data_IF_367853924404
#
_entry.id   IF_367853924404
#
_cell.length_a   1.000
_cell.length_b   1.000
_cell.length_c   1.000
_cell.angle_alpha   90.00
_cell.angle_beta   90.00
_cell.angle_gamma   90.00
#
_symmetry.space_group_name_H-M   'P 1'
#
loop_
_entity.id
_entity.type
_entity.pdbx_description
1 polymer ?
#
# COMPACT_ATOMS: atom_id res chain seq x y z
N UNK A 1 27.46 8.44 -29.89
CA UNK A 1 28.42 8.40 -29.37
C UNK A 1 28.19 8.08 -27.99
N UNK A 2 27.67 6.95 -27.44
CA UNK A 2 27.41 6.82 -25.70
C UNK A 2 28.67 7.11 -25.11
N UNK A 3 28.76 7.72 -24.09
CA UNK A 3 29.99 7.63 -23.34
C UNK A 3 29.58 6.86 -22.30
N UNK A 4 30.44 5.29 -22.41
CA UNK A 4 29.81 4.30 -21.66
C UNK A 4 31.26 4.48 -20.55
N UNK A 5 30.56 5.42 -19.24
CA UNK A 5 31.04 5.59 -18.13
C UNK A 5 31.46 4.59 -17.60
N UNK A 6 32.59 3.97 -17.31
CA UNK A 6 33.07 2.97 -16.82
C UNK A 6 33.20 3.20 -15.19
N UNK A 7 32.22 2.16 -14.27
CA UNK A 7 31.96 2.24 -12.61
C UNK A 7 33.57 2.49 -12.19
N UNK A 8 34.29 1.66 -12.54
CA UNK A 8 35.89 1.69 -11.80
C UNK A 8 36.26 2.87 -12.08
N UNK A 9 35.91 4.34 -13.02
CA UNK A 9 36.34 5.35 -13.00
C UNK A 9 35.96 6.16 -12.30
N UNK A 10 34.57 6.31 -12.31
CA UNK A 10 33.39 7.19 -11.37
C UNK A 10 34.29 6.57 -9.86
N UNK A 11 34.21 5.36 -9.59
CA UNK A 11 35.04 5.15 -8.09
C UNK A 11 36.51 5.63 -7.78
N UNK A 12 37.09 5.76 -8.67
CA UNK A 12 38.60 6.23 -8.21
C UNK A 12 37.95 8.00 -8.76
N UNK A 13 37.24 8.54 -9.25
CA UNK A 13 37.18 9.97 -9.11
C UNK A 13 36.89 10.46 -7.90
N UNK A 14 35.52 9.64 -7.20
CA UNK A 14 35.00 10.09 -6.03
C UNK A 14 36.45 10.02 -4.55
N UNK A 15 36.82 8.46 -4.76
CA UNK A 15 37.71 8.36 -3.38
C UNK A 15 39.10 9.17 -3.68
N UNK A 16 39.26 9.91 -5.26
CA UNK A 16 40.54 11.06 -5.31
C UNK A 16 39.51 12.29 -4.49
N UNK A 17 38.73 12.81 -4.64
CA UNK A 17 38.00 14.19 -4.31
C UNK A 17 37.32 13.98 -2.45
N UNK A 18 36.96 12.53 -2.11
CA UNK A 18 37.30 12.19 -0.58
C UNK A 18 38.90 12.60 -0.27
N UNK A 19 39.56 11.91 -0.62
CA UNK A 19 41.34 12.42 -0.32
C UNK A 19 42.09 13.61 -0.38
N UNK A 20 41.24 14.11 -1.69
CA UNK A 20 42.14 15.94 -1.31
C UNK A 20 40.91 16.89 -0.31
N UNK A 21 39.80 16.42 -0.30
CA UNK A 21 39.14 17.04 0.80
C UNK A 21 39.60 16.46 2.15
N UNK A 22 39.75 15.34 2.37
CA UNK A 22 40.13 14.87 3.68
C UNK A 22 41.46 15.75 3.95
N UNK A 23 42.37 15.60 3.03
CA UNK A 23 43.73 16.16 2.95
C UNK A 23 43.48 18.07 3.08
N UNK A 24 42.55 18.81 2.94
CA UNK A 24 42.64 20.11 3.03
C UNK A 24 42.50 20.55 4.37
N UNK A 25 41.38 19.54 5.12
CA UNK A 25 40.71 19.60 6.40
C UNK A 25 41.80 19.11 7.64
N UNK A 26 42.86 18.56 7.16
CA UNK A 26 43.78 17.69 8.05
C UNK A 26 45.00 19.07 8.47
N UNK A 27 44.71 20.43 7.44
CA UNK A 27 45.82 20.70 8.10
C UNK A 27 46.34 21.55 9.20
N UNK A 28 44.81 21.46 9.82
CA UNK A 28 45.23 21.97 11.27
C UNK A 28 45.63 21.15 12.66
N UNK A 29 45.68 19.75 12.14
CA UNK A 29 46.20 18.60 13.12
C UNK A 29 47.55 18.15 12.79
N UNK A 30 48.13 18.91 12.23
CA UNK A 30 49.75 17.98 12.05
C UNK A 30 50.64 16.79 12.16
N UNK A 31 49.96 16.62 14.13
CA UNK A 31 50.76 15.10 14.54
C UNK A 31 49.95 13.74 14.49
N UNK A 32 48.66 14.21 14.04
CA UNK A 32 48.04 13.10 14.10
C UNK A 32 47.15 12.81 12.81
N UNK A 33 47.32 13.45 11.74
CA UNK A 33 47.16 13.22 10.44
C UNK A 33 48.03 12.34 9.65
N UNK A 34 49.12 11.94 9.97
CA UNK A 34 50.25 11.28 9.10
C UNK A 34 49.58 9.83 9.45
N UNK A 35 49.37 9.38 10.83
CA UNK A 35 48.92 7.66 10.84
C UNK A 35 47.19 7.19 10.03
N UNK A 36 46.70 8.50 10.31
CA UNK A 36 45.15 8.46 9.62
C UNK A 36 45.16 8.51 7.73
N UNK A 37 46.02 9.28 7.13
CA UNK A 37 46.94 8.66 6.09
C UNK A 37 47.45 7.22 5.74
N UNK A 38 48.30 6.85 6.31
CA UNK A 38 48.82 5.97 6.50
C UNK A 38 48.00 4.71 6.64
N UNK A 39 46.67 5.01 7.26
CA UNK A 39 45.72 3.55 7.60
C UNK A 39 44.78 4.09 6.34
N UNK A 40 44.44 5.07 5.83
CA UNK A 40 43.54 4.90 4.41
C UNK A 40 43.94 4.32 3.29
N UNK A 41 45.77 4.56 3.21
CA UNK A 41 46.49 4.15 2.00
C UNK A 41 46.16 2.80 1.99
N UNK A 42 46.70 2.20 3.30
CA UNK A 42 46.77 0.67 3.76
C UNK A 42 45.77 0.06 3.40
N UNK A 43 44.46 0.93 3.66
CA UNK A 43 42.82 0.07 3.66
C UNK A 43 42.70 0.01 1.98
N UNK A 44 43.12 0.97 1.01
CA UNK A 44 42.65 1.05 -0.75
C UNK A 44 43.58 -0.13 -0.92
N UNK A 45 45.10 0.15 -0.63
CA UNK A 45 46.12 -0.66 -0.78
C UNK A 45 45.65 -2.32 -0.52
N UNK A 46 44.84 -3.00 0.18
CA UNK A 46 43.73 -3.88 0.99
C UNK A 46 43.03 -4.12 -0.05
N UNK A 47 41.74 -3.79 0.04
CA UNK A 47 41.23 -3.64 -1.39
C UNK A 47 41.38 -3.40 -2.63
N UNK A 48 42.35 -3.00 -3.29
CA UNK A 48 42.83 -3.23 -4.50
C UNK A 48 43.19 -4.80 -4.76
N UNK A 49 44.40 -5.10 -3.52
CA UNK A 49 44.70 -6.85 -4.05
C UNK A 49 43.47 -7.26 -3.65
N UNK A 50 42.52 -7.32 -2.79
CA UNK A 50 41.25 -8.18 -2.81
C UNK A 50 40.45 -8.20 -3.96
N UNK A 51 40.39 -6.93 -4.41
CA UNK A 51 39.78 -6.82 -6.20
C UNK A 51 40.38 -7.51 -7.35
N UNK A 52 41.94 -7.34 -7.56
CA UNK A 52 42.72 -8.51 -7.98
C UNK A 52 42.69 -9.70 -8.22
N UNK A 53 42.39 -10.18 -6.86
CA UNK A 53 41.81 -11.81 -6.43
C UNK A 53 41.21 -12.21 -7.01
N UNK A 54 39.27 -11.43 -6.77
CA UNK A 54 38.34 -11.82 -7.28
C UNK A 54 38.23 -11.55 -9.06
N UNK A 55 39.03 -10.57 -9.62
CA UNK A 55 39.02 -10.63 -10.94
C UNK A 55 40.26 -12.06 -11.57
N UNK A 56 40.94 -12.68 -10.78
CA UNK A 56 41.49 -13.32 -10.79
C UNK A 56 40.45 -14.60 -10.91
N UNK A 57 39.89 -15.18 -10.23
CA UNK A 57 39.20 -16.09 -9.71
C UNK A 57 37.63 -15.74 -10.73
N UNK A 58 37.49 -14.67 -11.12
CA UNK A 58 36.69 -14.84 -12.38
C UNK A 58 37.06 -15.18 -13.54
N UNK A 59 38.49 -14.59 -13.69
CA UNK A 59 38.98 -15.26 -15.09
C UNK A 59 39.32 -16.63 -14.95
N UNK A 60 39.92 -17.33 -13.56
CA UNK A 60 40.12 -18.53 -13.99
C UNK A 60 38.62 -19.54 -14.44
N UNK A 61 37.40 -19.24 -13.16
CA UNK A 61 36.23 -19.79 -13.83
C UNK A 61 36.06 -19.61 -15.30
N UNK A 62 36.24 -18.56 -16.17
CA UNK A 62 35.58 -18.43 -17.36
C UNK A 62 36.66 -19.14 -18.11
N UNK A 63 38.44 -19.69 -17.69
CA UNK A 63 39.20 -20.05 -18.32
C UNK A 63 38.56 -21.77 -18.36
N UNK A 64 38.22 -22.14 -17.28
CA UNK A 64 37.58 -23.36 -17.28
C UNK A 64 36.32 -23.06 -18.06
N UNK A 65 35.47 -22.63 -18.47
CA UNK A 65 34.68 -22.70 -19.44
C UNK A 65 33.55 -22.57 -18.59
N UNK A 66 33.36 -22.11 -17.34
CA UNK A 66 31.96 -21.63 -16.94
C UNK A 66 31.56 -20.15 -16.67
N UNK A 67 30.88 -19.53 -16.99
CA UNK A 67 30.27 -17.97 -17.46
C UNK A 67 30.64 -17.40 -16.37
N UNK A 68 30.65 -17.80 -14.91
CA UNK A 68 31.40 -16.97 -13.64
C UNK A 68 31.62 -18.16 -12.61
N UNK A 69 32.49 -17.16 -12.06
CA UNK A 69 32.61 -18.01 -10.55
C UNK A 69 31.55 -18.27 -10.06
N UNK A 70 30.50 -17.69 -9.18
CA UNK A 70 28.93 -18.33 -9.43
C UNK A 70 28.42 -19.43 -10.25
N UNK A 71 28.18 -19.24 -11.16
CA UNK A 71 27.86 -20.35 -11.87
C UNK A 71 29.17 -21.79 -11.81
N UNK A 72 30.21 -21.68 -11.75
CA UNK A 72 31.20 -22.48 -11.29
C UNK A 72 31.03 -23.30 -9.71
N UNK A 73 30.41 -22.19 -9.03
CA UNK A 73 30.29 -22.72 -7.50
C UNK A 73 28.90 -23.87 -7.44
N UNK A 74 27.60 -22.95 -8.65
CA UNK A 74 26.40 -24.21 -8.66
C UNK A 74 26.55 -25.44 -9.52
N UNK A 75 27.62 -25.12 -10.30
CA UNK A 75 27.68 -26.97 -10.68
C UNK A 75 28.75 -27.31 -9.79
N UNK A 76 29.35 -27.64 -9.38
CA UNK A 76 30.41 -27.78 -8.28
C UNK A 76 29.29 -28.46 -6.68
N UNK A 77 28.49 -27.44 -6.57
CA UNK A 77 27.21 -28.15 -5.84
C UNK A 77 26.74 -28.91 -6.21
N UNK A 78 26.01 -29.16 -7.53
CA UNK A 78 25.56 -30.21 -8.18
C UNK A 78 26.35 -31.16 -8.55
N UNK A 79 27.31 -31.68 -8.16
CA UNK A 79 28.45 -32.81 -8.25
C UNK A 79 28.81 -32.51 -9.64
N UNK A 80 28.98 -31.74 -10.62
CA UNK A 80 29.14 -31.49 -12.38
C UNK A 80 30.73 -30.76 -12.41
N UNK A 81 31.85 -31.34 -13.03
CA UNK A 81 33.24 -30.89 -12.40
C UNK A 81 33.39 -30.17 -14.38
N UNK A 82 32.24 -30.71 -14.97
CA UNK A 82 32.28 -30.72 -16.47
C UNK A 82 31.62 -29.62 -17.36
N UNK A 83 32.00 -28.59 -17.64
CA UNK A 83 31.41 -27.28 -17.59
C UNK A 83 30.29 -27.39 -19.49
N UNK A 84 30.62 -28.09 -19.87
CA UNK A 84 30.09 -28.48 -20.81
C UNK A 84 28.59 -29.56 -20.72
N UNK A 85 28.46 -30.68 -20.09
CA UNK A 85 27.56 -31.37 -18.78
C UNK A 85 26.52 -30.00 -18.35
N UNK A 86 27.30 -29.52 -17.76
CA UNK A 86 26.96 -28.44 -16.12
C UNK A 86 26.20 -27.17 -17.69
N UNK A 87 26.41 -26.85 -18.70
CA UNK A 87 25.78 -25.71 -19.71
C UNK A 87 24.61 -26.42 -20.23
N UNK A 88 24.35 -27.63 -20.19
CA UNK A 88 23.75 -28.73 -20.75
C UNK A 88 22.22 -28.73 -20.13
N UNK A 89 23.26 -29.39 -18.69
CA UNK A 89 21.68 -29.05 -17.30
C UNK A 89 21.46 -27.86 -17.06
N UNK A 90 21.86 -26.61 -17.25
CA UNK A 90 21.39 -25.47 -17.19
C UNK A 90 20.34 -25.19 -18.26
N UNK A 91 20.35 -25.35 -19.77
CA UNK A 91 19.40 -25.26 -20.87
C UNK A 91 18.69 -26.11 -20.15
N UNK A 92 18.47 -27.38 -19.95
CA UNK A 92 17.28 -28.05 -19.78
C UNK A 92 16.50 -27.66 -18.47
N UNK A 93 17.44 -27.52 -17.18
CA UNK A 93 16.56 -26.53 -16.00
C UNK A 93 16.09 -25.13 -16.74
N UNK A 94 16.62 -24.68 -17.26
CA UNK A 94 16.16 -22.71 -17.94
C UNK A 94 14.58 -23.38 -18.69
N UNK A 95 14.68 -24.04 -19.59
CA UNK A 95 13.63 -24.68 -20.57
C UNK A 95 12.38 -25.26 -19.66
N UNK A 96 12.72 -25.87 -18.64
CA UNK A 96 11.88 -26.72 -17.53
C UNK A 96 11.31 -25.44 -16.46
N UNK A 97 12.11 -24.53 -16.49
CA UNK A 97 11.42 -23.20 -15.75
C UNK A 97 10.60 -22.32 -16.02
N UNK A 98 10.82 -22.18 -17.54
CA UNK A 98 10.32 -21.12 -18.55
C UNK A 98 8.68 -21.92 -19.51
N UNK A 99 8.89 -23.33 -18.83
CA UNK A 99 7.11 -23.44 -18.77
C UNK A 99 5.72 -23.43 -17.75
N UNK A 100 6.07 -21.93 -16.74
CA UNK A 100 5.10 -21.77 -16.20
C UNK A 100 4.11 -21.42 -17.01
N UNK A 101 3.06 -22.44 -17.39
CA UNK A 101 1.44 -22.17 -18.42
C UNK A 101 1.20 -21.27 -18.07
N UNK A 102 1.13 -20.41 -19.29
CA UNK A 102 0.70 -19.05 -19.13
C UNK A 102 -0.93 -19.06 -18.62
N UNK A 103 -1.70 -19.91 -18.82
CA UNK A 103 -3.17 -20.45 -18.52
C UNK A 103 -2.96 -20.45 -16.68
N UNK A 104 -2.16 -20.83 -15.88
CA UNK A 104 -2.15 -20.94 -14.64
C UNK A 104 -1.93 -19.37 -13.95
N UNK A 105 -0.79 -18.71 -15.16
CA UNK A 105 -0.42 -17.22 -14.53
C UNK A 105 -1.78 -16.32 -14.49
N UNK A 106 -2.34 -16.54 -16.08
CA UNK A 106 -3.68 -15.56 -16.12
C UNK A 106 -4.52 -15.82 -15.33
N UNK A 107 -4.87 -17.29 -14.62
CA UNK A 107 -5.77 -17.17 -13.52
C UNK A 107 -5.65 -17.28 -12.34
N UNK A 108 -4.36 -17.21 -11.79
CA UNK A 108 -3.98 -16.89 -10.41
C UNK A 108 -3.47 -15.39 -10.86
N UNK A 109 -3.71 -14.40 -11.60
CA UNK A 109 -4.08 -12.87 -11.54
C UNK A 109 -5.55 -12.44 -11.76
N UNK A 110 -6.26 -13.37 -12.55
CA UNK A 110 -7.64 -13.13 -12.24
C UNK A 110 -8.88 -13.55 -10.74
N UNK A 111 -7.75 -14.43 -10.04
CA UNK A 111 -8.34 -14.59 -8.81
C UNK A 111 -7.73 -13.40 -7.93
N UNK A 112 -6.62 -13.20 -8.03
CA UNK A 112 -6.05 -11.82 -7.39
C UNK A 112 -7.10 -10.73 -7.01
N UNK A 113 -7.07 -10.86 -8.63
CA UNK A 113 -7.97 -9.43 -8.82
C UNK A 113 -9.40 -9.42 -8.45
N UNK A 114 -10.24 -10.24 -8.54
CA UNK A 114 -11.46 -10.96 -8.11
C UNK A 114 -11.09 -10.41 -6.62
N UNK A 115 -10.25 -11.09 -5.73
CA UNK A 115 -9.71 -10.95 -4.59
C UNK A 115 -10.07 -9.64 -3.88
N UNK A 116 -8.68 -9.09 -5.18
CA UNK A 116 -9.17 -7.66 -4.12
C UNK A 116 -10.10 -6.60 -4.45
N UNK A 117 -11.19 -6.90 -5.67
CA UNK A 117 -12.11 -6.24 -5.90
C UNK A 117 -13.09 -6.64 -4.33
N UNK A 118 -13.26 -7.61 -4.55
CA UNK A 118 -14.33 -8.46 -3.14
C UNK A 118 -13.92 -7.45 -1.87
N UNK A 119 -12.15 -7.66 -1.43
CA UNK A 119 -11.76 -6.67 -0.25
C UNK A 119 -12.21 -5.35 0.01
N UNK A 120 -12.67 -4.47 -1.87
CA UNK A 120 -12.49 -3.03 -1.32
C UNK A 120 -14.17 -3.11 -1.79
N UNK A 121 -15.13 -3.94 -1.50
CA UNK A 121 -16.34 -4.04 -1.95
C UNK A 121 -16.85 -4.17 -0.03
N UNK A 122 -16.02 -4.71 0.43
CA UNK A 122 -15.89 -5.27 1.87
C UNK A 122 -15.64 -3.84 2.84
N UNK A 123 -14.76 -3.46 2.82
CA UNK A 123 -14.42 -2.32 3.12
C UNK A 123 -14.95 -0.85 2.81
N UNK A 124 -15.47 -0.51 1.55
CA UNK A 124 -16.61 0.28 1.18
C UNK A 124 -17.93 -0.15 1.88
N UNK A 125 -18.76 -1.41 2.22
CA UNK A 125 -18.95 -1.41 2.65
C UNK A 125 -19.17 -1.32 4.34
N UNK A 126 -17.96 -1.10 5.05
CA UNK A 126 -18.03 -1.42 6.54
C UNK A 126 -17.65 0.47 6.24
N UNK A 127 -17.34 0.88 5.41
CA UNK A 127 -17.18 2.57 5.79
C UNK A 127 -18.40 3.13 5.70
N UNK A 128 -19.15 2.48 4.64
CA UNK A 128 -21.02 2.77 4.55
C UNK A 128 -21.57 2.49 5.69
N UNK A 129 -21.27 1.63 6.39
CA UNK A 129 -22.30 1.24 7.86
C UNK A 129 -21.86 2.14 8.73
N UNK A 130 -20.62 2.35 8.84
CA UNK A 130 -20.04 3.10 10.15
C UNK A 130 -20.31 4.31 9.81
N UNK A 131 -20.39 5.49 8.84
CA UNK A 131 -20.98 6.66 8.12
C UNK A 131 -22.21 6.82 8.57
N UNK A 132 -23.04 5.76 8.22
CA UNK A 132 -24.56 6.21 7.45
C UNK A 132 -25.81 5.52 8.21
N UNK A 133 -25.03 4.42 9.09
CA UNK A 133 -25.64 3.75 10.25
C UNK A 133 -27.16 3.31 9.60
N UNK A 134 -26.61 2.59 8.49
CA UNK A 134 -28.24 1.31 8.13
C UNK A 134 -28.67 0.41 8.56
N UNK A 135 -28.40 0.02 9.28
CA UNK A 135 -28.85 -0.93 10.54
C UNK A 135 -29.64 0.13 10.96
N UNK A 136 -29.51 0.71 11.21
CA UNK A 136 -31.17 2.04 12.41
C UNK A 136 -32.05 2.26 11.23
N UNK A 137 -31.99 1.96 10.12
CA UNK A 137 -32.85 2.33 9.39
C UNK A 137 -33.96 0.93 8.96
N UNK A 138 -35.16 1.26 8.71
CA UNK A 138 -35.48 0.04 8.10
C UNK A 138 -35.44 -0.34 6.69
N UNK A 139 -35.14 -1.57 6.41
CA UNK A 139 -34.62 -1.82 5.04
C UNK A 139 -35.69 -1.80 3.77
N UNK A 140 -37.25 -1.93 4.12
CA UNK A 140 -37.82 -1.45 3.67
C UNK A 140 -39.04 -0.28 2.77
N UNK A 141 -38.51 0.63 3.64
CA UNK A 141 -38.84 2.35 3.81
C UNK A 141 -37.94 2.76 3.78
N UNK A 142 -36.68 2.77 4.18
CA UNK A 142 -35.70 3.56 4.87
C UNK A 142 -35.85 4.40 6.26
N UNK A 143 -37.14 4.17 7.38
CA UNK A 143 -37.38 4.95 7.80
C UNK A 143 -36.87 5.19 9.04
N UNK A 144 -36.57 5.87 10.03
CA UNK A 144 -35.93 5.34 11.60
C UNK A 144 -37.55 5.38 12.29
N UNK A 145 -37.36 3.87 12.73
CA UNK A 145 -38.66 4.13 13.57
C UNK A 145 -38.69 5.00 15.10
N UNK A 146 -37.58 5.01 15.88
CA UNK A 146 -37.59 6.28 16.77
C UNK A 146 -38.03 7.41 16.62
N UNK A 147 -37.32 8.14 15.36
CA UNK A 147 -37.82 9.30 15.01
C UNK A 147 -38.76 9.66 14.33
N UNK A 148 -39.73 8.53 13.27
CA UNK A 148 -40.80 8.85 13.26
C UNK A 148 -41.81 8.94 14.76
N UNK A 149 -41.63 7.86 15.49
CA UNK A 149 -42.30 8.13 16.40
C UNK A 149 -42.57 9.61 17.09
N UNK A 150 -40.94 10.05 17.21
CA UNK A 150 -40.90 11.71 17.70
C UNK A 150 -41.30 12.32 17.16
N UNK A 151 -41.29 12.05 15.22
CA UNK A 151 -42.38 13.56 14.83
C UNK A 151 -43.62 13.60 15.35
N UNK A 152 -44.08 11.93 14.86
CA UNK A 152 -45.57 11.53 15.46
C UNK A 152 -46.28 12.25 16.51
N UNK A 153 -44.89 12.54 17.81
CA UNK A 153 -45.81 12.80 19.02
C UNK A 153 -45.33 14.18 19.04
N UNK A 154 -45.10 15.14 17.87
CA UNK A 154 -45.13 16.31 18.01
C UNK A 154 -45.78 17.25 17.11
N UNK A 155 -47.28 15.93 16.16
CA UNK A 155 -47.43 16.12 15.27
C UNK A 155 -49.28 16.13 15.78
N UNK A 156 -50.07 17.49 15.59
CA UNK A 156 -51.40 17.84 16.21
C UNK A 156 -51.98 16.36 15.60
N UNK A 157 -52.28 15.70 14.45
CA UNK A 157 -52.84 14.79 13.83
C UNK A 157 -51.56 13.35 13.29
N UNK A 158 -51.33 12.60 14.40
CA UNK A 158 -50.70 11.88 14.19
C UNK A 158 -50.97 11.01 12.89
N UNK A 159 -51.68 10.64 13.06
CA UNK A 159 -52.47 9.15 12.00
C UNK A 159 -52.46 10.14 10.46
N UNK A 160 -52.28 11.16 10.37
CA UNK A 160 -51.90 12.43 9.05
C UNK A 160 -50.66 11.71 8.56
N UNK A 161 -49.63 11.37 9.28
CA UNK A 161 -48.02 11.34 9.10
C UNK A 161 -48.14 10.02 7.76
N UNK A 162 -47.55 10.48 6.63
CA UNK A 162 -46.69 9.41 6.06
C UNK A 162 -45.63 9.90 5.45
N UNK A 163 -44.64 8.80 6.02
CA UNK A 163 -43.28 8.76 5.26
C UNK A 163 -42.86 8.88 3.90
N UNK A 164 -41.87 9.75 3.66
CA UNK A 164 -41.64 9.69 1.97
C UNK A 164 -40.03 9.51 1.92
N UNK A 165 -38.93 9.90 2.82
CA UNK A 165 -37.93 10.05 2.56
C UNK A 165 -36.62 10.11 3.93
N UNK A 166 -35.95 9.43 4.30
CA UNK A 166 -35.03 9.74 5.17
C UNK A 166 -33.49 9.74 4.83
N UNK A 167 -32.92 10.88 4.87
CA UNK A 167 -31.55 10.81 4.51
C UNK A 167 -30.65 11.00 5.88
N UNK A 168 -29.17 10.11 5.91
CA UNK A 168 -28.43 10.11 6.92
C UNK A 168 -27.42 10.85 6.75
N UNK A 169 -26.92 11.86 7.21
CA UNK A 169 -25.71 12.72 7.13
C UNK A 169 -24.75 11.98 7.96
N UNK A 170 -23.34 12.32 7.58
CA UNK A 170 -22.02 12.09 8.15
C UNK A 170 -22.55 12.20 9.37
N UNK A 171 -21.39 11.44 10.30
CA UNK A 171 -21.54 11.15 11.84
C UNK A 171 -20.33 11.98 12.75
N UNK A 172 -20.90 12.94 13.50
CA UNK A 172 -20.30 13.99 14.02
C UNK A 172 -19.03 13.28 14.81
N UNK A 173 -18.09 14.37 15.62
CA UNK A 173 -17.43 13.82 16.42
C UNK A 173 -17.61 13.32 17.62
N UNK A 174 -18.95 13.37 18.23
CA UNK A 174 -19.75 12.43 19.09
C UNK A 174 -20.48 10.93 18.41
N UNK A 175 -20.55 10.40 17.65
CA UNK A 175 -20.04 9.56 17.13
C UNK A 175 -22.06 9.43 16.81
N UNK A 176 -22.59 10.62 16.74
CA UNK A 176 -24.33 10.52 16.07
C UNK A 176 -24.31 10.83 14.96
N UNK A 177 -25.28 10.40 14.11
CA UNK A 177 -25.65 11.42 13.01
C UNK A 177 -27.01 11.52 12.67
N UNK A 178 -26.43 12.50 11.71
CA UNK A 178 -27.82 13.72 11.67
C UNK A 178 -28.54 12.77 10.43
N UNK A 179 -30.21 12.88 10.96
CA UNK A 179 -30.73 12.51 10.43
C UNK A 179 -32.08 13.66 9.35
N UNK A 180 -32.29 13.86 7.99
CA UNK A 180 -33.66 14.37 7.43
C UNK A 180 -34.35 13.49 7.21
N UNK A 181 -35.96 14.04 7.54
CA UNK A 181 -36.59 13.04 7.16
C UNK A 181 -37.73 13.96 6.40
N UNK A 182 -38.11 13.70 5.35
CA UNK A 182 -39.28 14.36 4.57
C UNK A 182 -40.85 13.41 4.46
N UNK A 183 -41.93 14.46 5.25
CA UNK A 183 -43.12 13.44 5.77
C UNK A 183 -43.99 14.59 4.84
N UNK A 184 -45.02 13.74 4.51
CA UNK A 184 -46.66 14.46 4.46
C UNK A 184 -47.32 14.29 5.92
N UNK A 185 -48.13 15.62 6.14
CA UNK A 185 -48.80 15.34 7.08
C UNK A 185 -50.31 16.32 6.84
N UNK A 186 -51.43 16.43 7.46
CA UNK A 186 -52.43 17.18 7.63
C UNK A 186 -52.09 18.29 8.74
N UNK A 187 -52.82 19.53 8.13
CA UNK A 187 -52.48 20.46 8.97
C UNK A 187 -53.57 20.76 9.63
N UNK A 188 -54.01 22.37 10.07
CA UNK A 188 -55.03 22.21 11.04
C UNK A 188 -56.43 22.85 10.18
N UNK A 189 -55.92 22.63 9.22
CA UNK A 189 -57.46 22.89 8.30
C UNK A 189 -57.30 21.48 7.41
N UNK A 190 -56.46 20.13 7.45
CA UNK A 190 -56.89 19.18 6.64
C UNK A 190 -56.15 18.89 5.96
N UNK A 191 -55.52 20.16 5.32
CA UNK A 191 -54.95 20.31 3.69
C UNK A 191 -53.32 19.25 4.45
N UNK A 192 -53.06 18.40 2.91
CA UNK A 192 -52.20 18.08 3.28
C UNK A 192 -50.72 18.46 2.41
N UNK A 193 -49.85 18.51 3.61
CA UNK A 193 -48.81 19.32 3.06
C UNK A 193 -46.99 18.76 3.55
N UNK A 194 -46.20 19.10 2.84
CA UNK A 194 -44.99 18.25 2.97
C UNK A 194 -44.04 19.28 3.86
N UNK A 195 -43.69 18.40 5.05
CA UNK A 195 -42.99 19.33 6.02
C UNK A 195 -41.31 18.33 5.80
N UNK A 196 -40.43 18.75 6.56
CA UNK A 196 -38.90 18.21 6.97
C UNK A 196 -38.87 18.37 8.47
N UNK A 197 -38.03 17.29 8.83
CA UNK A 197 -37.71 17.17 10.07
C UNK A 197 -36.09 16.81 10.18
N UNK A 198 -35.73 17.87 11.24
CA UNK A 198 -34.14 17.09 11.45
C UNK A 198 -33.82 16.51 12.87
N UNK A 199 -32.86 15.77 13.22
CA UNK A 199 -32.54 15.01 14.42
C UNK A 199 -31.05 14.88 14.16
N UNK A 200 -30.79 14.26 15.31
CA UNK A 200 -29.63 13.51 15.52
C UNK A 200 -29.25 12.06 16.20
N UNK A 201 -29.15 10.89 15.90
CA UNK A 201 -29.34 9.84 16.32
C UNK A 201 -27.68 8.92 16.75
N UNK A 202 -27.50 8.14 18.05
CA UNK A 202 -26.10 7.66 17.82
C UNK A 202 -26.55 6.47 17.22
N UNK A 203 -25.15 6.27 16.01
CA UNK A 203 -24.95 5.75 15.42
C UNK A 203 -24.74 3.66 16.07
N UNK A 204 -24.49 4.01 16.96
CA UNK A 204 -24.42 2.59 18.07
C UNK A 204 -25.76 2.15 18.90
N UNK A 205 -26.44 2.82 19.20
CA UNK A 205 -27.59 2.14 20.26
C UNK A 205 -28.77 2.93 18.85
N UNK A 206 -28.84 3.44 17.92
CA UNK A 206 -30.18 3.90 17.09
C UNK A 206 -31.33 4.51 17.95
N UNK A 207 -30.80 5.11 19.69
CA UNK A 207 -31.41 5.94 20.40
C UNK A 207 -31.58 6.98 20.55
N UNK A 208 -32.68 7.46 20.32
CA UNK A 208 -32.80 8.82 20.90
C UNK A 208 -32.53 10.08 20.43
N UNK A 209 -33.25 11.49 19.36
CA UNK A 209 -32.86 11.94 18.90
C UNK A 209 -33.39 13.43 19.64
N UNK A 210 -32.19 14.52 19.62
CA UNK A 210 -32.73 15.81 19.62
C UNK A 210 -33.82 16.28 18.36
N UNK A 211 -35.11 16.20 18.12
CA UNK A 211 -36.22 16.26 17.51
C UNK A 211 -36.09 18.12 16.74
N UNK A 212 -35.60 18.47 15.93
CA UNK A 212 -36.31 20.02 15.12
C UNK A 212 -36.99 19.77 14.19
N UNK A 213 -38.09 20.74 13.96
CA UNK A 213 -38.77 21.22 12.94
C UNK A 213 -38.34 22.31 12.12
N UNK A 214 -38.09 22.36 10.77
CA UNK A 214 -37.70 23.76 9.75
C UNK A 214 -38.98 24.27 9.55
N UNK A 215 -39.38 25.46 10.20
CA UNK A 215 -40.90 26.16 9.73
C UNK A 215 -40.06 27.02 8.42
#
# INVERSE_FOLDING_TARGET
MELVFNPITIAFGVAFLIAVSTLVFLKTRRRRGGNVALIGIFAAVVALIAAAALFKVERDARAAGFESWSDRRAAAAAGITDPQAWKQNRADAESATVFEDPERIAAEREQAEAAEAERQKAEAKEAAERRFAPHCLNPQDGSHPEFVSAVKARLRNPDSFEHLETRVLEVDEEGRNTVVMGFWMRDRFGEKKMETAFGSFSNKTCGSLDVQFWE
#
